data_IF_317014678626
#
_entry.id   IF_317014678626
#
_cell.length_a   1.000
_cell.length_b   1.000
_cell.length_c   1.000
_cell.angle_alpha   90.00
_cell.angle_beta   90.00
_cell.angle_gamma   90.00
#
_symmetry.space_group_name_H-M   'P 1'
#
loop_
_entity.id
_entity.type
_entity.pdbx_description
1 polymer ?
#
# COMPACT_ATOMS: atom_id res chain seq x y z
N UNK A 1 -6.21 -18.40 -18.26
CA UNK A 1 -5.54 -17.40 -17.23
C UNK A 1 -6.32 -16.95 -16.73
N UNK A 2 -6.64 -17.45 -14.94
CA UNK A 2 -7.93 -16.44 -13.99
C UNK A 2 -7.22 -15.64 -13.97
N UNK A 3 -8.09 -14.47 -13.31
CA UNK A 3 -8.14 -13.32 -12.58
C UNK A 3 -7.03 -12.62 -11.78
N UNK A 4 -6.65 -13.52 -11.00
CA UNK A 4 -5.73 -13.69 -10.07
C UNK A 4 -4.22 -13.21 -10.73
N UNK A 5 -4.31 -14.08 -11.98
CA UNK A 5 -2.93 -14.09 -12.65
C UNK A 5 -2.70 -12.76 -13.29
N UNK A 6 -3.96 -12.66 -13.98
CA UNK A 6 -3.77 -11.45 -14.76
C UNK A 6 -3.03 -10.42 -13.62
N UNK A 7 -3.56 -9.97 -12.84
CA UNK A 7 -3.77 -9.28 -11.54
C UNK A 7 -2.02 -9.14 -11.19
N UNK A 8 -1.50 -10.23 -10.99
CA UNK A 8 -0.15 -10.82 -10.61
C UNK A 8 0.79 -10.06 -11.81
N UNK A 9 0.61 -10.47 -13.05
CA UNK A 9 1.37 -10.08 -13.84
C UNK A 9 1.16 -8.44 -14.42
N UNK A 10 0.33 -7.53 -14.02
CA UNK A 10 0.20 -6.59 -14.60
C UNK A 10 0.94 -5.72 -13.29
N UNK A 11 0.97 -6.55 -11.70
CA UNK A 11 1.54 -5.69 -11.51
C UNK A 11 3.40 -5.80 -11.61
N UNK A 12 3.86 -7.36 -11.79
CA UNK A 12 4.99 -7.71 -12.57
C UNK A 12 5.39 -6.53 -13.52
N UNK A 13 4.46 -6.52 -14.53
CA UNK A 13 4.76 -5.55 -15.94
C UNK A 13 4.80 -3.68 -15.24
N UNK A 14 4.20 -3.33 -14.33
CA UNK A 14 4.35 -2.24 -13.46
C UNK A 14 5.64 -2.01 -12.46
N UNK A 15 6.55 -3.14 -12.81
CA UNK A 15 8.19 -2.81 -12.40
C UNK A 15 7.80 -2.90 -10.41
N UNK A 16 7.02 -4.09 -10.28
CA UNK A 16 6.87 -4.21 -8.59
C UNK A 16 8.01 -6.03 -8.90
N UNK A 17 9.30 -6.10 -8.01
CA UNK A 17 10.00 -7.06 -7.67
C UNK A 17 9.17 -8.44 -7.22
N UNK A 18 8.18 -8.62 -6.72
CA UNK A 18 7.47 -9.65 -6.41
C UNK A 18 5.76 -9.33 -5.96
N UNK A 19 5.09 -9.95 -6.65
CA UNK A 19 3.79 -10.09 -6.05
C UNK A 19 3.03 -11.12 -5.65
N UNK A 20 2.38 -11.55 -5.11
CA UNK A 20 1.65 -12.86 -4.14
C UNK A 20 0.03 -12.44 -3.52
N UNK A 21 -0.73 -13.23 -3.66
CA UNK A 21 -1.98 -13.41 -2.96
C UNK A 21 -1.57 -14.01 -1.32
N UNK A 22 -1.96 -13.46 -0.84
CA UNK A 22 -2.43 -13.93 0.57
C UNK A 22 -3.44 -13.60 1.27
N UNK A 23 -3.99 -14.33 2.67
CA UNK A 23 -5.06 -14.02 3.44
C UNK A 23 -5.00 -12.67 4.42
N UNK A 24 -5.99 -12.38 4.44
CA UNK A 24 -6.23 -10.60 5.10
C UNK A 24 -6.12 -11.35 6.93
N UNK A 25 -6.28 -12.70 6.70
CA UNK A 25 -6.23 -12.91 8.40
C UNK A 25 -4.69 -13.07 9.36
N UNK A 26 -3.75 -13.17 7.99
CA UNK A 26 -2.62 -13.04 8.16
C UNK A 26 -1.44 -11.63 8.43
N UNK A 27 -2.70 -10.46 8.54
CA UNK A 27 -2.33 -9.57 8.81
C UNK A 27 -2.22 -8.67 10.18
N UNK A 28 -1.41 -8.25 10.77
CA UNK A 28 -1.30 -7.94 11.91
C UNK A 28 -1.47 -6.83 11.86
N UNK A 29 -2.17 -5.56 12.94
CA UNK A 29 -1.99 -4.31 12.88
C UNK A 29 -1.79 -3.92 14.14
N UNK A 30 -0.61 -3.31 13.97
CA UNK A 30 0.68 -2.73 15.10
C UNK A 30 -0.09 -1.39 15.45
N UNK A 31 -0.53 -0.82 16.69
CA UNK A 31 -0.75 0.32 16.52
C UNK A 31 0.73 1.89 16.71
N UNK A 32 1.66 0.73 17.36
CA UNK A 32 2.82 1.63 17.49
C UNK A 32 3.19 1.92 15.90
N UNK A 33 3.05 1.05 14.43
CA UNK A 33 3.55 1.96 13.13
C UNK A 33 2.49 3.05 13.12
N UNK A 34 1.01 3.47 13.80
CA UNK A 34 0.85 4.24 13.87
C UNK A 34 0.88 5.91 14.08
N UNK A 35 1.91 5.76 15.22
CA UNK A 35 2.58 6.55 16.27
C UNK A 35 4.25 7.08 15.76
N UNK A 36 5.03 6.11 14.95
CA UNK A 36 5.84 6.42 13.85
C UNK A 36 5.34 7.05 12.72
N UNK A 37 3.80 6.80 12.01
CA UNK A 37 3.39 7.38 10.47
C UNK A 37 3.47 9.07 11.80
N UNK A 38 2.79 9.24 12.47
CA UNK A 38 1.99 10.26 12.86
C UNK A 38 3.55 11.16 13.74
N UNK A 39 4.82 10.43 14.22
CA UNK A 39 5.79 11.01 14.41
C UNK A 39 7.01 11.69 12.70
N UNK A 40 6.38 11.41 11.63
CA UNK A 40 6.82 11.73 10.32
C UNK A 40 7.90 11.03 10.34
N UNK A 41 8.62 10.56 10.83
CA UNK A 41 10.42 9.79 10.51
C UNK A 41 10.91 9.98 9.17
N UNK A 42 9.86 9.04 8.46
CA UNK A 42 9.96 8.47 7.27
C UNK A 42 9.64 9.82 6.17
N UNK A 43 9.47 11.00 6.59
CA UNK A 43 8.75 11.89 5.79
C UNK A 43 7.45 11.70 4.40
N UNK A 44 6.54 10.94 4.90
CA UNK A 44 5.74 10.69 3.78
C UNK A 44 4.33 10.97 4.59
N UNK A 45 3.97 11.33 5.39
CA UNK A 45 2.89 11.36 6.27
C UNK A 45 2.09 12.43 5.50
N UNK A 46 1.04 12.71 5.07
CA UNK A 46 -0.25 13.48 4.33
C UNK A 46 0.57 13.67 2.82
N UNK A 47 1.41 12.86 2.15
CA UNK A 47 2.45 12.69 0.89
C UNK A 47 1.91 11.90 -0.36
N UNK A 48 1.38 10.95 0.35
CA UNK A 48 0.86 9.57 -0.27
C UNK A 48 -0.36 9.03 -0.04
N UNK A 49 -1.50 8.48 -0.49
CA UNK A 49 -2.78 7.62 -0.40
C UNK A 49 -2.45 6.60 0.50
N UNK A 50 -1.22 6.02 0.90
CA UNK A 50 -1.01 4.97 1.54
C UNK A 50 -0.41 5.43 2.99
N UNK A 51 -0.49 7.10 3.38
CA UNK A 51 0.14 7.64 4.19
C UNK A 51 -1.52 8.16 5.25
N UNK A 52 -1.35 8.50 6.62
CA UNK A 52 -2.73 8.81 6.92
C UNK A 52 -2.09 10.30 6.59
N UNK A 53 -3.44 11.24 6.61
CA UNK A 53 -4.54 10.84 6.78
C UNK A 53 -5.96 9.90 5.35
N UNK A 54 -4.94 10.32 4.64
CA UNK A 54 -6.06 9.17 3.49
C UNK A 54 -6.21 8.09 3.82
N UNK A 55 -5.28 7.14 5.00
CA UNK A 55 -5.59 5.44 4.90
C UNK A 55 -6.90 5.40 6.00
N UNK A 56 -7.37 6.48 6.59
CA UNK A 56 -8.24 6.37 7.77
C UNK A 56 -8.00 6.53 8.67
N UNK A 57 -8.30 6.43 10.14
CA UNK A 57 -8.41 5.94 11.18
C UNK A 57 -7.68 4.35 11.32
N UNK A 58 -7.05 4.11 12.36
CA UNK A 58 -6.73 2.71 12.25
C UNK A 58 -7.82 1.50 12.65
N UNK A 59 -9.45 1.74 12.74
CA UNK A 59 -10.15 1.18 12.98
C UNK A 59 -10.97 1.38 11.91
N UNK A 60 -10.89 2.18 11.42
CA UNK A 60 -11.74 2.07 9.69
C UNK A 60 -10.86 1.34 8.86
N UNK A 61 -9.66 1.46 9.01
CA UNK A 61 -8.70 0.73 8.23
C UNK A 61 -9.03 -0.82 8.73
N UNK A 62 -9.13 -1.03 9.88
CA UNK A 62 -9.72 -2.53 10.35
C UNK A 62 -10.85 -3.40 9.53
N UNK A 63 -12.32 -2.16 9.74
CA UNK A 63 -13.12 -1.95 9.24
C UNK A 63 -13.49 -2.45 7.92
N UNK A 64 -12.60 -1.54 6.61
CA UNK A 64 -12.00 -1.74 5.53
C UNK A 64 -11.59 -3.25 4.99
N UNK A 65 -10.14 -3.13 6.04
CA UNK A 65 -9.91 -5.50 5.76
C UNK A 65 -10.72 -6.23 5.99
N UNK A 66 -11.61 -6.41 7.02
CA UNK A 66 -12.51 -7.24 7.16
C UNK A 66 -13.63 -7.46 6.35
N UNK A 67 -13.50 -6.61 5.04
CA UNK A 67 -14.24 -6.77 3.98
C UNK A 67 -13.62 -7.65 3.02
N UNK A 68 -12.42 -8.09 3.04
CA UNK A 68 -12.05 -8.78 2.18
C UNK A 68 -11.30 -10.23 2.67
N UNK A 69 -11.26 -10.83 1.84
CA UNK A 69 -10.24 -12.61 2.61
C UNK A 69 -9.17 -12.72 2.07
N UNK A 70 -8.51 -11.97 1.00
CA UNK A 70 -7.64 -11.97 0.19
C UNK A 70 -6.66 -10.59 -0.10
N UNK A 71 -5.83 -10.35 0.23
CA UNK A 71 -5.12 -9.22 -0.59
C UNK A 71 -3.48 -9.31 -1.42
N UNK A 72 -3.15 -8.75 -2.43
CA UNK A 72 -2.23 -8.84 -3.12
C UNK A 72 -0.69 -8.11 -2.19
N UNK A 73 -0.23 -8.93 -1.81
CA UNK A 73 1.32 -8.17 -1.26
C UNK A 73 2.30 -8.14 -2.35
N UNK A 74 2.92 -7.10 -2.54
CA UNK A 74 3.78 -6.85 -3.11
C UNK A 74 4.93 -6.06 -2.95
N UNK A 75 6.28 -6.54 -3.48
CA UNK A 75 7.53 -5.43 -3.04
C UNK A 75 7.96 -4.44 -4.12
N UNK A 76 8.02 -2.94 -4.09
CA UNK A 76 8.42 -2.42 -5.39
C UNK A 76 9.86 -2.03 -4.46
N UNK A 77 10.84 -1.88 -5.08
CA UNK A 77 12.32 -1.35 -5.33
C UNK A 77 11.64 0.06 -5.29
N UNK A 78 11.31 0.88 -3.50
CA UNK A 78 11.78 1.88 -3.36
C UNK A 78 12.97 3.18 -3.23
N UNK A 79 13.95 2.85 -4.68
CA UNK A 79 14.77 4.16 -4.60
C UNK A 79 13.85 5.32 -4.28
N UNK A 80 14.33 6.12 -3.73
CA UNK A 80 13.48 7.58 -3.35
C UNK A 80 14.26 8.45 -4.59
N UNK A 81 14.63 8.06 -5.75
CA UNK A 81 14.61 8.09 -7.16
C UNK A 81 13.36 7.85 -7.83
N UNK A 82 12.22 7.23 -7.65
CA UNK A 82 11.37 6.90 -8.07
C UNK A 82 10.04 8.01 -8.41
N UNK A 83 10.31 8.84 -7.02
CA UNK A 83 9.26 9.96 -7.04
C UNK A 83 9.62 10.76 -8.34
N UNK A 84 10.88 10.74 -8.74
CA UNK A 84 11.24 11.74 -10.09
C UNK A 84 10.66 10.77 -11.78
N UNK A 85 10.90 9.90 -11.93
CA UNK A 85 10.17 8.87 -12.89
C UNK A 85 9.20 8.37 -13.32
N UNK A 86 8.40 8.60 -11.80
CA UNK A 86 6.67 8.24 -12.17
C UNK A 86 6.36 9.55 -11.80
N UNK A 87 5.56 10.46 -12.40
CA UNK A 87 4.66 11.47 -12.64
C UNK A 87 3.40 11.39 -11.33
N UNK A 88 3.52 12.05 -10.46
CA UNK A 88 2.25 11.65 -9.85
C UNK A 88 0.92 11.68 -10.83
N UNK A 89 0.10 10.99 -10.34
CA UNK A 89 -1.04 10.70 -11.60
C UNK A 89 -1.62 12.08 -11.44
N UNK A 90 -2.14 12.91 -12.40
CA UNK A 90 -3.33 14.01 -11.99
C UNK A 90 -4.21 14.51 -11.26
N UNK A 91 -4.87 12.92 -10.52
CA UNK A 91 -5.41 12.69 -9.85
C UNK A 91 -4.76 12.43 -8.30
N UNK A 92 -3.72 12.50 -8.84
CA UNK A 92 -2.73 12.55 -7.04
C UNK A 92 -2.60 13.61 -6.18
N UNK A 93 -4.35 13.77 -5.56
CA UNK A 93 -4.52 14.94 -4.28
C UNK A 93 -4.88 14.17 -3.02
N UNK A 94 -3.82 14.22 -2.68
CA UNK A 94 -3.93 13.78 -1.09
C UNK A 94 -4.74 14.51 -0.50
#
# INVERSE_FOLDING_TARGET
MNTREKVKDAAMQSGMGQAEFISVKELVLYPEIRKICEENTCRNYGTTWACPPAVGTLEECRERLNRYDTMLLFTSFQRQAIRLTVPPSPDYRV
#
